data_IF_577612650974
#
_entry.id   IF_577612650974
#
_cell.length_a   1.000
_cell.length_b   1.000
_cell.length_c   1.000
_cell.angle_alpha   90.00
_cell.angle_beta   90.00
_cell.angle_gamma   90.00
#
_symmetry.space_group_name_H-M   'P 1'
#
loop_
_entity.id
_entity.type
_entity.pdbx_description
1 polymer ?
#
# COMPACT_ATOMS: atom_id res chain seq x y z
N UNK A 1 -36.94 -17.94 27.22
CA UNK A 1 -35.66 -18.61 27.01
C UNK A 1 -35.87 -20.16 26.68
N UNK A 2 -36.25 -20.84 26.17
CA UNK A 2 -36.34 -22.30 26.36
C UNK A 2 -35.26 -22.89 27.36
N UNK A 3 -35.79 -23.44 28.16
CA UNK A 3 -35.20 -23.45 29.17
C UNK A 3 -34.13 -25.04 29.01
N UNK A 4 -33.90 -25.56 27.89
CA UNK A 4 -33.59 -26.85 27.73
C UNK A 4 -32.44 -26.89 26.67
N UNK A 5 -32.25 -26.13 26.47
CA UNK A 5 -31.47 -25.45 25.00
C UNK A 5 -31.62 -24.36 23.94
N UNK A 6 -32.01 -23.55 24.03
CA UNK A 6 -32.67 -22.74 22.76
C UNK A 6 -31.90 -21.99 21.80
N UNK A 7 -31.38 -21.96 21.21
CA UNK A 7 -31.24 -20.66 20.16
C UNK A 7 -32.34 -19.78 19.52
N UNK A 8 -33.54 -19.81 20.27
CA UNK A 8 -34.95 -19.64 19.34
C UNK A 8 -35.88 -19.14 20.66
N UNK A 9 -36.05 -17.61 20.47
CA UNK A 9 -37.37 -17.13 21.74
C UNK A 9 -38.60 -16.26 20.97
N UNK A 10 -39.34 -16.95 21.30
CA UNK A 10 -40.74 -15.80 20.77
C UNK A 10 -40.38 -15.68 19.13
N UNK A 11 -40.29 -16.88 18.36
CA UNK A 11 -39.88 -17.47 17.11
C UNK A 11 -38.95 -16.12 16.37
N UNK A 12 -37.69 -15.90 17.01
CA UNK A 12 -36.82 -15.09 16.86
C UNK A 12 -35.63 -15.80 17.11
N UNK A 13 -34.72 -15.64 16.11
CA UNK A 13 -33.11 -15.93 16.57
C UNK A 13 -32.47 -14.31 16.37
N UNK A 14 -31.11 -14.24 17.45
CA UNK A 14 -30.46 -13.46 17.07
C UNK A 14 -28.79 -13.95 16.61
N UNK A 15 -28.43 -13.47 15.34
CA UNK A 15 -27.40 -13.45 15.22
C UNK A 15 -26.78 -12.67 14.58
N UNK A 16 -25.30 -13.01 15.61
CA UNK A 16 -24.21 -12.06 15.88
C UNK A 16 -23.38 -11.88 14.91
N UNK A 17 -22.43 -11.35 14.44
CA UNK A 17 -21.83 -10.88 13.36
C UNK A 17 -20.74 -10.21 13.48
N UNK A 18 -18.82 -10.85 13.95
CA UNK A 18 -18.13 -10.06 14.23
C UNK A 18 -17.68 -10.21 12.71
N UNK A 19 -17.24 -8.65 12.22
CA UNK A 19 -16.64 -8.25 10.99
C UNK A 19 -15.05 -7.98 11.00
N UNK A 20 -14.15 -7.95 11.02
CA UNK A 20 -12.75 -7.30 10.49
C UNK A 20 -12.48 -7.68 8.91
N UNK A 21 -11.72 -6.35 8.58
CA UNK A 21 -11.57 -6.01 7.20
C UNK A 21 -9.93 -5.22 7.10
N UNK A 22 -9.21 -5.29 6.11
CA UNK A 22 -8.15 -5.01 5.70
C UNK A 22 -8.40 -3.89 4.88
N UNK A 23 -7.19 -3.16 4.80
CA UNK A 23 -7.26 -1.97 4.20
C UNK A 23 -8.21 -2.54 1.91
N UNK A 24 -9.38 -2.34 2.06
CA UNK A 24 -9.84 -1.90 0.96
C UNK A 24 -8.83 -1.51 -0.41
N UNK A 25 -9.45 -2.01 -1.28
CA UNK A 25 -8.70 -1.88 -2.67
C UNK A 25 -9.86 -1.43 -3.66
N UNK A 26 -9.12 -0.86 -4.55
CA UNK A 26 -10.23 -0.15 -5.36
C UNK A 26 -10.96 0.89 -5.19
N UNK A 27 -11.06 1.05 -3.98
CA UNK A 27 -11.91 2.45 -3.12
C UNK A 27 -10.59 3.53 -3.45
N UNK A 28 -11.34 4.82 -2.83
CA UNK A 28 -10.19 5.91 -2.61
C UNK A 28 -9.80 5.86 -1.10
N UNK A 29 -8.42 5.32 -0.70
CA UNK A 29 -7.91 5.18 0.53
C UNK A 29 -6.67 5.96 0.69
N UNK A 30 -6.92 6.92 1.45
CA UNK A 30 -5.43 7.33 1.68
C UNK A 30 -4.56 7.03 2.87
N UNK A 31 -3.85 6.13 2.11
CA UNK A 31 -2.38 5.41 2.42
C UNK A 31 -1.58 6.42 3.28
N UNK A 32 -1.52 7.50 3.22
CA UNK A 32 -0.77 8.62 3.92
C UNK A 32 -1.23 9.11 4.98
N UNK A 33 -2.15 9.45 4.85
CA UNK A 33 -3.55 9.10 6.48
C UNK A 33 -3.26 8.59 7.40
N UNK A 34 -3.37 7.01 7.01
CA UNK A 34 -3.47 6.24 7.91
C UNK A 34 -2.46 5.62 8.17
N UNK A 35 -1.11 5.99 7.53
CA UNK A 35 0.28 4.96 8.02
C UNK A 35 1.42 6.15 7.86
N UNK A 36 1.65 7.25 7.16
CA UNK A 36 2.24 7.84 7.26
C UNK A 36 3.20 8.04 5.77
N UNK A 37 2.96 6.66 4.58
CA UNK A 37 3.60 6.21 3.57
C UNK A 37 2.26 6.15 2.72
N UNK A 38 2.66 6.49 1.03
CA UNK A 38 2.22 6.00 0.19
C UNK A 38 2.17 4.97 -0.70
N UNK A 39 1.57 4.52 -1.65
CA UNK A 39 1.88 3.25 -2.20
C UNK A 39 2.09 3.31 -3.72
N UNK A 40 2.64 2.26 -4.25
CA UNK A 40 2.86 2.13 -5.90
C UNK A 40 1.55 2.19 -6.77
N UNK A 41 1.23 2.39 -7.83
CA UNK A 41 0.18 1.83 -8.59
C UNK A 41 0.70 0.43 -9.29
N UNK A 42 -0.13 -0.64 -8.96
CA UNK A 42 0.45 -2.09 -9.65
C UNK A 42 -0.36 -1.76 -10.93
N UNK A 43 0.82 -1.85 -12.16
CA UNK A 43 0.73 -1.83 -13.68
C UNK A 43 0.32 -3.48 -14.00
N UNK A 44 -0.04 -4.14 -13.00
CA UNK A 44 -0.09 -5.78 -13.02
C UNK A 44 0.76 -6.60 -13.13
N UNK A 45 1.86 -7.25 -14.06
CA UNK A 45 3.11 -7.88 -14.12
C UNK A 45 4.40 -7.33 -13.44
N UNK A 46 3.91 -6.39 -12.58
CA UNK A 46 5.12 -5.42 -11.97
C UNK A 46 5.05 -5.74 -10.36
N UNK A 47 4.25 -6.27 -10.07
CA UNK A 47 4.30 -6.29 -8.02
C UNK A 47 5.89 -6.40 -7.52
N UNK A 48 6.78 -7.45 -7.85
CA UNK A 48 7.65 -7.71 -7.56
C UNK A 48 8.54 -6.33 -7.27
N UNK A 49 8.25 -5.64 -8.80
CA UNK A 49 9.16 -4.73 -8.73
C UNK A 49 8.44 -3.38 -7.81
N UNK A 50 7.06 -3.74 -7.69
CA UNK A 50 7.14 -2.26 -6.31
C UNK A 50 7.34 -2.74 -5.31
N UNK A 51 7.47 -3.79 -4.67
CA UNK A 51 7.79 -4.36 -3.53
C UNK A 51 9.10 -3.95 -3.45
N UNK A 52 10.07 -4.29 -4.19
CA UNK A 52 11.78 -3.74 -4.80
C UNK A 52 11.92 -2.58 -4.43
N UNK A 53 11.45 -1.37 -5.42
CA UNK A 53 11.01 -0.23 -5.14
C UNK A 53 10.73 0.41 -3.74
N UNK A 54 9.73 -0.23 -3.05
CA UNK A 54 9.19 0.50 -1.12
C UNK A 54 10.71 -0.35 -0.90
N UNK A 55 11.32 -1.28 -1.00
CA UNK A 55 12.37 -1.79 0.10
C UNK A 55 13.49 -1.00 -0.38
N UNK A 56 14.00 -0.49 -1.78
CA UNK A 56 15.18 0.39 -1.80
C UNK A 56 14.72 1.53 -1.56
N UNK A 57 13.77 2.58 -1.48
CA UNK A 57 13.14 3.71 -1.26
C UNK A 57 13.28 4.02 0.38
N UNK A 58 12.96 2.28 1.69
CA UNK A 58 13.16 3.04 3.04
C UNK A 58 14.61 2.74 3.34
N UNK A 59 15.64 1.92 2.05
CA UNK A 59 17.08 2.11 2.72
C UNK A 59 17.47 3.32 2.70
N UNK A 60 17.10 4.32 3.36
CA UNK A 60 17.61 5.83 3.24
C UNK A 60 18.92 6.21 2.96
N UNK A 61 19.74 5.23 3.21
CA UNK A 61 21.26 5.34 2.77
C UNK A 61 21.41 5.80 1.15
N UNK A 62 20.66 4.64 0.52
CA UNK A 62 21.17 4.69 -0.94
C UNK A 62 19.72 5.66 -1.08
N UNK A 63 18.83 5.74 -0.97
CA UNK A 63 17.97 6.63 -1.02
C UNK A 63 18.43 8.12 -1.79
N UNK A 64 19.25 8.32 -0.68
CA UNK A 64 20.05 9.31 -0.14
C UNK A 64 20.92 9.77 -1.41
N UNK A 65 21.83 8.68 -1.78
CA UNK A 65 22.97 8.49 -2.70
C UNK A 65 21.83 8.58 -4.27
N UNK A 66 21.07 8.20 -4.29
CA UNK A 66 20.10 8.26 -5.70
C UNK A 66 19.82 10.09 -5.40
N UNK A 67 19.61 10.37 -4.96
CA UNK A 67 18.84 12.38 -5.07
C UNK A 67 20.65 12.74 -5.01
N UNK A 68 21.45 12.55 -4.97
CA UNK A 68 23.13 12.95 -5.18
C UNK A 68 23.63 12.20 -6.80
N UNK A 69 23.22 11.64 -7.67
CA UNK A 69 23.29 10.96 -9.01
C UNK A 69 23.49 11.98 -9.79
N UNK A 70 23.90 12.72 -10.66
CA UNK A 70 24.10 13.84 -11.86
C UNK A 70 23.15 13.37 -12.90
N UNK A 71 22.14 13.71 -12.91
CA UNK A 71 20.92 13.68 -13.58
C UNK A 71 20.44 14.55 -14.66
N UNK A 72 21.21 15.72 -14.76
CA UNK A 72 21.00 16.73 -15.38
C UNK A 72 20.93 17.02 -16.24
N UNK A 73 21.93 16.28 -17.13
CA UNK A 73 21.68 16.11 -18.98
C UNK A 73 21.05 14.87 -19.13
N UNK A 74 20.26 13.90 -18.47
CA UNK A 74 19.79 12.86 -18.53
C UNK A 74 18.78 12.56 -19.32
N UNK A 75 18.28 11.93 -20.20
CA UNK A 75 17.13 12.09 -21.13
C UNK A 75 16.02 11.41 -19.82
N UNK A 76 15.05 12.21 -20.26
CA UNK A 76 13.51 12.20 -18.98
C UNK A 76 13.20 10.87 -19.92
N UNK A 77 13.42 10.03 -20.26
CA UNK A 77 12.47 8.62 -20.52
C UNK A 77 13.50 7.33 -20.94
N UNK A 78 14.66 7.80 -21.08
CA UNK A 78 16.09 6.43 -20.87
C UNK A 78 17.27 6.54 -19.82
N UNK A 79 16.94 7.62 -18.78
CA UNK A 79 18.07 6.89 -17.83
C UNK A 79 16.93 6.80 -16.57
N UNK A 80 17.25 5.36 -15.97
CA UNK A 80 16.61 4.72 -15.13
C UNK A 80 17.91 5.19 -13.70
N UNK A 81 18.50 6.01 -13.69
CA UNK A 81 18.78 7.12 -11.89
C UNK A 81 17.59 8.18 -12.23
N UNK A 82 17.17 8.87 -13.39
CA UNK A 82 16.75 9.65 -13.10
C UNK A 82 15.19 9.15 -13.14
N UNK A 83 15.25 8.11 -13.81
CA UNK A 83 13.52 7.71 -13.09
C UNK A 83 13.63 6.86 -11.77
N UNK A 84 14.68 6.42 -10.96
CA UNK A 84 14.50 6.00 -9.62
C UNK A 84 14.21 7.53 -9.00
N UNK A 85 15.21 9.03 -9.37
CA UNK A 85 14.57 9.61 -8.65
C UNK A 85 13.60 10.32 -8.66
N UNK A 86 12.63 10.20 -9.73
CA UNK A 86 11.23 10.59 -9.39
C UNK A 86 10.60 9.64 -8.80
N UNK A 87 10.86 8.47 -8.88
CA UNK A 87 9.95 7.36 -7.97
C UNK A 87 9.86 7.65 -6.51
N UNK A 88 11.06 7.65 -6.21
CA UNK A 88 11.33 8.05 -4.72
C UNK A 88 11.29 9.69 -4.32
N UNK A 89 11.56 10.46 -4.77
CA UNK A 89 10.70 11.70 -4.98
C UNK A 89 8.86 11.17 -4.67
N UNK A 90 8.17 11.48 -5.35
CA UNK A 90 6.46 10.95 -4.91
C UNK A 90 6.57 10.08 -4.02
N UNK A 91 7.29 9.16 -3.77
CA UNK A 91 6.95 8.67 -2.29
C UNK A 91 7.16 9.13 -1.51
N UNK A 92 7.78 10.25 -0.94
CA UNK A 92 8.08 10.98 0.50
C UNK A 92 6.91 12.12 0.36
#
# INVERSE_FOLDING_TARGET
LDLTNGFIKDDKIILEVHVVSDAPHGVSWDSKKHTGFVGLKNQGATCYMNSLLQTLFFTNKLRRAVYLMPTESDDGTRSVPLALQRVFYELQ
#
